data_IF_654037024761
#
_entry.id   IF_654037024761
#
_cell.length_a   1.000
_cell.length_b   1.000
_cell.length_c   1.000
_cell.angle_alpha   90.00
_cell.angle_beta   90.00
_cell.angle_gamma   90.00
#
_symmetry.space_group_name_H-M   'P 1'
#
loop_
_entity.id
_entity.type
_entity.pdbx_description
1 polymer ?
#
# COMPACT_ATOMS: atom_id res chain seq x y z
N UNK A 1 -12.49 32.75 48.11
CA UNK A 1 -11.65 33.51 46.82
C UNK A 1 -11.53 32.02 45.75
N UNK A 2 -13.09 31.06 45.70
CA UNK A 2 -13.14 31.14 44.36
C UNK A 2 -12.37 31.24 42.62
N UNK A 3 -12.07 29.66 42.39
CA UNK A 3 -11.92 29.40 41.62
C UNK A 3 -12.80 29.45 40.29
N UNK A 4 -12.68 30.27 39.22
CA UNK A 4 -13.92 30.38 38.24
C UNK A 4 -13.59 29.75 36.91
N UNK A 5 -13.88 28.54 36.72
CA UNK A 5 -13.73 27.66 35.64
C UNK A 5 -14.20 28.56 34.14
N UNK A 6 -13.34 28.94 33.24
CA UNK A 6 -13.52 29.77 32.35
C UNK A 6 -14.39 28.51 31.41
N UNK A 7 -15.57 27.89 31.40
CA UNK A 7 -16.24 27.01 30.01
C UNK A 7 -16.04 28.45 28.92
N UNK A 8 -15.08 28.35 27.66
CA UNK A 8 -15.71 28.74 26.53
C UNK A 8 -16.59 28.03 25.85
N UNK A 9 -17.62 28.53 25.89
CA UNK A 9 -19.12 27.56 24.85
C UNK A 9 -18.73 28.05 23.50
N UNK A 10 -18.37 27.21 22.85
CA UNK A 10 -18.12 27.69 21.44
C UNK A 10 -19.26 27.55 20.53
N UNK A 11 -20.05 28.57 20.50
CA UNK A 11 -21.32 28.63 19.66
C UNK A 11 -21.45 28.03 18.15
N UNK A 12 -21.68 27.44 17.44
CA UNK A 12 -22.31 26.75 16.78
C UNK A 12 -22.62 28.38 15.86
N UNK A 13 -21.92 28.49 14.67
CA UNK A 13 -22.79 29.21 14.16
C UNK A 13 -23.89 28.56 13.09
N UNK A 14 -24.96 29.31 13.78
CA UNK A 14 -26.29 29.12 13.06
C UNK A 14 -26.59 29.84 11.62
N UNK A 15 -25.72 29.48 10.73
CA UNK A 15 -25.98 30.19 9.13
C UNK A 15 -27.33 30.18 9.19
N UNK A 16 -28.18 31.10 9.02
CA UNK A 16 -29.59 31.25 8.36
C UNK A 16 -29.85 30.44 6.88
N UNK A 17 -30.43 29.34 7.54
CA UNK A 17 -31.09 28.93 6.41
C UNK A 17 -31.91 29.51 4.92
N UNK A 18 -31.68 30.27 4.05
CA UNK A 18 -32.71 30.19 2.93
C UNK A 18 -32.89 29.11 2.42
N UNK A 19 -34.57 28.70 2.79
CA UNK A 19 -35.08 27.73 2.04
C UNK A 19 -35.19 27.67 0.86
N UNK A 20 -34.22 28.03 -0.22
CA UNK A 20 -34.43 27.79 -1.28
C UNK A 20 -34.94 25.90 -1.74
N UNK A 21 -36.02 25.79 -2.50
CA UNK A 21 -36.50 24.39 -2.48
C UNK A 21 -35.42 23.72 -3.45
N UNK A 22 -34.31 23.06 -2.79
CA UNK A 22 -33.45 22.06 -3.32
C UNK A 22 -33.80 20.38 -3.16
N UNK A 23 -34.99 20.38 -4.50
CA UNK A 23 -35.29 18.82 -4.41
C UNK A 23 -33.96 18.13 -5.13
N UNK A 24 -32.83 17.97 -4.16
CA UNK A 24 -31.80 16.95 -4.42
C UNK A 24 -31.83 15.76 -3.05
N UNK A 25 -32.22 14.58 -3.36
CA UNK A 25 -32.28 13.85 -2.39
C UNK A 25 -31.26 12.89 -2.91
N UNK A 26 -30.16 12.94 -3.66
CA UNK A 26 -28.85 12.48 -3.61
C UNK A 26 -28.07 13.28 -2.63
N UNK A 27 -27.49 12.60 -1.26
CA UNK A 27 -26.50 13.02 -0.87
C UNK A 27 -25.12 12.71 -1.12
N UNK A 28 -24.32 13.63 -1.29
CA UNK A 28 -22.74 13.28 -1.96
C UNK A 28 -22.19 12.26 -1.31
N UNK A 29 -22.33 12.44 0.21
CA UNK A 29 -21.41 10.76 0.53
C UNK A 29 -21.86 9.52 -0.04
N UNK A 30 -23.08 8.96 -0.44
CA UNK A 30 -23.60 7.98 -0.94
C UNK A 30 -22.68 7.81 -2.55
N UNK A 31 -22.29 9.46 -2.97
CA UNK A 31 -21.72 9.21 -4.54
C UNK A 31 -20.29 8.47 -4.41
N UNK A 32 -19.68 9.11 -3.64
CA UNK A 32 -18.37 8.38 -3.21
C UNK A 32 -18.19 7.05 -2.90
N UNK A 33 -18.99 6.60 -1.78
CA UNK A 33 -19.15 5.53 -1.66
C UNK A 33 -19.42 4.40 -2.66
N UNK A 34 -20.71 4.90 -3.48
CA UNK A 34 -20.80 4.09 -4.97
C UNK A 34 -19.82 4.01 -5.46
N UNK A 35 -19.02 4.79 -5.47
CA UNK A 35 -17.52 4.77 -6.55
C UNK A 35 -16.55 3.73 -6.20
N UNK A 36 -16.27 3.83 -4.63
CA UNK A 36 -15.52 3.24 -3.56
C UNK A 36 -15.96 1.55 -3.65
N UNK A 37 -17.48 1.51 -3.78
CA UNK A 37 -18.25 0.13 -3.89
C UNK A 37 -18.04 -0.46 -5.82
N UNK A 38 -17.40 0.62 -6.60
CA UNK A 38 -17.16 -0.01 -8.26
C UNK A 38 -15.52 0.04 -7.94
N UNK A 39 -14.99 0.27 -7.57
CA UNK A 39 -13.42 0.15 -7.73
C UNK A 39 -13.12 1.36 -8.22
N UNK A 40 -13.92 2.53 -8.53
CA UNK A 40 -13.22 3.75 -8.81
C UNK A 40 -12.80 4.41 -7.74
N UNK A 41 -11.97 5.46 -7.80
CA UNK A 41 -11.28 6.41 -7.01
C UNK A 41 -12.38 7.19 -6.40
N UNK A 42 -12.67 7.76 -5.06
CA UNK A 42 -13.19 8.59 -3.82
C UNK A 42 -13.55 9.59 -4.61
N UNK A 43 -12.53 10.59 -5.35
CA UNK A 43 -12.20 11.63 -5.82
C UNK A 43 -12.15 11.20 -7.19
N UNK A 44 -13.29 12.52 -7.86
CA UNK A 44 -13.28 11.93 -9.46
C UNK A 44 -12.06 12.48 -10.39
N UNK A 45 -11.07 13.54 -9.72
CA UNK A 45 -10.01 14.30 -10.11
C UNK A 45 -8.83 13.53 -9.78
N UNK A 46 -8.69 12.44 -9.38
CA UNK A 46 -7.43 11.63 -8.71
C UNK A 46 -7.01 10.74 -10.04
N UNK A 47 -7.51 9.67 -10.47
CA UNK A 47 -7.25 9.23 -11.77
C UNK A 47 -8.65 8.62 -13.04
N UNK A 48 -8.05 8.37 -14.32
CA UNK A 48 -9.10 7.57 -14.95
C UNK A 48 -9.15 8.73 -16.16
N UNK A 49 -10.08 8.43 -17.15
CA UNK A 49 -10.24 9.02 -18.60
C UNK A 49 -10.30 10.46 -18.15
N UNK A 50 -10.98 11.01 -17.37
CA UNK A 50 -11.14 12.26 -17.39
C UNK A 50 -9.79 13.10 -17.50
N UNK A 51 -8.57 12.97 -16.96
CA UNK A 51 -7.95 13.37 -16.10
C UNK A 51 -6.45 12.93 -17.36
N UNK A 52 -6.32 11.60 -18.05
CA UNK A 52 -4.95 10.89 -17.90
C UNK A 52 -5.64 11.21 -19.51
N UNK A 53 -6.56 11.38 -19.87
CA UNK A 53 -6.75 11.92 -21.73
C UNK A 53 -6.49 13.07 -21.70
N UNK A 54 -6.25 13.45 -23.05
CA UNK A 54 -5.30 15.05 -23.42
C UNK A 54 -7.20 15.89 -23.67
N UNK A 55 -7.28 16.99 -23.30
CA UNK A 55 -8.42 18.10 -22.93
C UNK A 55 -8.53 18.52 -24.27
N UNK A 56 -7.80 18.12 -25.35
CA UNK A 56 -8.10 19.05 -26.66
C UNK A 56 -6.75 18.04 -27.78
N UNK A 57 -7.27 18.29 -28.96
CA UNK A 57 -6.32 17.43 -30.48
C UNK A 57 -6.30 18.38 -31.46
N UNK A 58 -5.30 18.46 -32.19
CA UNK A 58 -5.17 19.22 -33.47
C UNK A 58 -5.70 18.61 -34.21
N UNK A 59 -6.47 20.02 -35.33
CA UNK A 59 -7.29 19.56 -36.25
C UNK A 59 -7.15 18.42 -37.55
N UNK A 60 -5.65 18.62 -37.53
CA UNK A 60 -4.44 17.25 -38.28
C UNK A 60 -4.56 16.31 -37.74
N UNK A 61 -5.40 16.28 -36.76
CA UNK A 61 -4.70 14.86 -36.50
C UNK A 61 -3.53 14.49 -35.25
N UNK A 62 -2.67 15.59 -35.23
CA UNK A 62 -1.05 15.46 -34.42
C UNK A 62 -1.54 15.07 -32.62
N UNK A 63 -0.55 14.48 -32.51
CA UNK A 63 -1.05 14.55 -30.87
C UNK A 63 -1.11 15.36 -30.14
N UNK A 64 -1.50 15.53 -28.74
CA UNK A 64 -1.08 16.55 -27.90
C UNK A 64 -0.08 16.36 -27.47
N UNK A 65 0.71 17.81 -27.50
CA UNK A 65 2.71 17.46 -25.96
C UNK A 65 1.55 16.82 -24.52
N UNK A 66 2.40 16.52 -24.29
CA UNK A 66 2.23 15.54 -23.03
C UNK A 66 2.21 16.95 -21.50
N UNK A 67 1.45 16.69 -20.40
CA UNK A 67 1.06 18.04 -19.66
C UNK A 67 2.22 18.07 -18.88
N UNK A 68 2.84 18.88 -18.31
CA UNK A 68 3.60 18.75 -16.83
C UNK A 68 2.87 17.70 -15.93
N UNK A 69 1.92 18.20 -15.57
CA UNK A 69 0.65 17.76 -14.46
C UNK A 69 1.01 15.98 -14.72
N UNK A 70 0.45 16.00 -16.30
CA UNK A 70 0.09 13.95 -16.64
C UNK A 70 1.34 13.72 -16.11
N UNK A 71 2.83 14.34 -17.18
CA UNK A 71 4.26 13.90 -17.16
C UNK A 71 4.97 13.69 -15.26
N UNK A 72 4.53 14.34 -14.45
CA UNK A 72 4.93 14.46 -13.36
C UNK A 72 3.55 12.79 -12.63
N UNK A 73 2.98 12.71 -12.93
CA UNK A 73 2.13 11.67 -12.51
C UNK A 73 3.09 10.03 -13.07
N UNK A 74 2.73 10.32 -14.11
CA UNK A 74 3.61 9.22 -15.37
C UNK A 74 5.15 9.15 -14.45
N UNK A 75 5.98 9.66 -14.07
CA UNK A 75 6.97 9.40 -13.53
C UNK A 75 6.95 8.86 -12.13
N UNK A 76 6.62 9.77 -11.25
CA UNK A 76 5.71 8.83 -10.29
C UNK A 76 4.91 7.54 -10.26
N UNK A 77 4.43 7.02 -10.95
CA UNK A 77 3.84 6.06 -11.13
C UNK A 77 5.15 4.63 -11.68
N UNK A 78 6.09 5.17 -12.20
CA UNK A 78 7.12 4.61 -12.82
C UNK A 78 7.93 4.38 -11.08
N UNK A 79 8.57 5.31 -10.49
CA UNK A 79 8.80 5.36 -9.38
C UNK A 79 8.28 4.38 -7.87
N UNK A 80 7.00 4.14 -7.99
CA UNK A 80 6.44 3.26 -7.51
C UNK A 80 6.62 2.40 -7.32
N UNK A 81 6.31 1.49 -8.84
CA UNK A 81 6.67 0.65 -9.57
C UNK A 81 8.36 0.13 -9.43
N UNK A 82 9.06 0.84 -9.72
CA UNK A 82 10.58 0.49 -9.35
C UNK A 82 10.57 -0.21 -7.98
N UNK A 83 9.98 0.87 -6.91
CA UNK A 83 10.04 0.32 -5.24
C UNK A 83 9.20 -1.22 -4.98
N UNK A 84 7.78 -1.30 -5.95
CA UNK A 84 7.19 -2.74 -6.05
C UNK A 84 8.28 -3.68 -6.28
N UNK A 85 8.85 -3.36 -7.11
CA UNK A 85 9.64 -4.44 -7.76
C UNK A 85 10.75 -4.69 -7.01
N UNK A 86 11.42 -3.74 -6.14
CA UNK A 86 12.89 -4.08 -5.31
C UNK A 86 12.46 -4.25 -4.17
N UNK A 87 11.18 -3.98 -3.60
CA UNK A 87 10.84 -4.80 -2.58
C UNK A 87 10.53 -5.99 -2.37
N UNK A 88 9.96 -6.80 -3.77
CA UNK A 88 9.12 -7.94 -3.72
C UNK A 88 10.87 -8.78 -3.71
N UNK A 89 11.41 -8.70 -4.72
CA UNK A 89 12.97 -9.04 -5.00
C UNK A 89 13.79 -9.17 -3.41
N UNK A 90 13.63 -8.22 -2.58
CA UNK A 90 14.15 -8.35 -1.43
C UNK A 90 13.62 -9.14 -0.73
N UNK A 91 12.32 -9.24 -0.57
CA UNK A 91 11.87 -10.19 0.60
C UNK A 91 12.12 -12.06 -0.17
N UNK A 92 11.56 -12.03 -1.42
CA UNK A 92 11.83 -13.05 -1.84
C UNK A 92 13.74 -13.86 -1.34
N UNK A 93 14.25 -12.82 -1.86
CA UNK A 93 15.57 -13.42 -1.46
C UNK A 93 16.05 -13.50 0.04
N UNK A 94 15.34 -12.71 0.76
CA UNK A 94 15.35 -13.29 1.99
C UNK A 94 14.72 -14.55 2.51
N UNK A 95 13.99 -15.04 1.91
CA UNK A 95 13.15 -15.90 2.17
C UNK A 95 13.63 -17.36 1.64
N UNK A 96 14.45 -17.23 0.43
CA UNK A 96 15.38 -18.18 0.05
C UNK A 96 16.78 -18.28 1.02
N UNK A 97 17.20 -17.26 1.19
CA UNK A 97 18.34 -17.03 2.02
C UNK A 97 18.33 -17.77 3.59
N UNK A 98 16.86 -17.80 3.82
CA UNK A 98 16.68 -18.37 5.06
C UNK A 98 16.91 -19.66 4.92
N UNK A 99 15.82 -20.48 4.20
CA UNK A 99 15.82 -21.66 3.66
C UNK A 99 17.05 -22.73 3.82
N UNK A 100 18.09 -21.78 2.80
CA UNK A 100 19.39 -22.12 2.42
C UNK A 100 20.45 -22.49 4.28
N UNK A 101 20.12 -21.29 4.70
CA UNK A 101 21.01 -21.61 5.81
C UNK A 101 20.32 -22.40 6.92
N UNK A 102 18.73 -22.71 6.94
CA UNK A 102 18.53 -24.03 7.68
C UNK A 102 19.30 -25.17 7.55
N UNK A 103 18.97 -25.23 5.82
CA UNK A 103 19.61 -26.87 5.54
C UNK A 103 21.06 -26.73 5.56
N UNK A 104 21.62 -25.96 5.32
CA UNK A 104 22.96 -25.80 5.37
C UNK A 104 23.42 -26.09 7.21
N UNK A 105 22.97 -25.66 8.68
CA UNK A 105 22.49 -26.00 9.39
C UNK A 105 22.56 -27.28 10.00
N UNK A 106 21.41 -27.53 9.07
CA UNK A 106 21.12 -29.48 9.58
C UNK A 106 21.99 -30.46 8.00
N UNK A 107 22.89 -30.03 7.63
CA UNK A 107 23.62 -30.46 6.41
C UNK A 107 25.06 -30.45 7.21
N UNK A 108 25.24 -29.79 7.99
CA UNK A 108 26.35 -29.35 9.38
C UNK A 108 26.16 -30.38 10.39
N UNK A 109 25.15 -30.43 10.44
CA UNK A 109 25.15 -31.63 11.73
C UNK A 109 24.76 -32.74 11.55
N UNK A 110 24.53 -33.21 10.13
CA UNK A 110 24.45 -34.21 9.57
C UNK A 110 25.72 -34.95 9.34
N UNK A 111 26.91 -33.97 8.62
CA UNK A 111 28.34 -33.98 8.74
C UNK A 111 28.96 -34.34 9.91
N UNK A 112 28.68 -33.16 10.90
CA UNK A 112 29.20 -33.76 12.32
C UNK A 112 29.20 -35.13 12.63
N UNK A 113 27.35 -35.54 12.87
CA UNK A 113 27.20 -36.52 13.50
C UNK A 113 27.93 -38.69 12.52
N UNK A 114 28.17 -37.95 10.72
CA UNK A 114 28.48 -38.99 10.48
C UNK A 114 29.68 -38.97 10.23
N UNK A 115 30.95 -38.33 10.80
CA UNK A 115 32.37 -38.31 10.81
C UNK A 115 32.47 -38.09 11.99
N UNK A 116 31.47 -38.59 13.20
CA UNK A 116 31.98 -39.24 14.62
C UNK A 116 32.73 -40.45 14.27
N UNK A 117 33.49 -40.79 15.50
CA UNK A 117 34.49 -41.78 15.57
C UNK A 117 33.03 -43.05 16.02
N UNK A 118 33.52 -43.96 15.92
CA UNK A 118 32.95 -45.28 16.53
C UNK A 118 32.88 -45.27 18.10
N UNK A 119 31.75 -45.24 19.01
CA UNK A 119 31.53 -45.24 20.34
C UNK A 119 32.48 -46.39 21.12
N UNK A 120 33.65 -45.93 22.58
CA UNK A 120 34.08 -46.84 22.78
C UNK A 120 33.75 -47.57 24.43
N UNK A 121 34.15 -48.62 24.91
CA UNK A 121 34.05 -48.86 26.54
C UNK A 121 32.70 -49.24 26.70
N UNK A 122 32.08 -48.19 27.74
CA UNK A 122 30.69 -48.56 28.45
C UNK A 122 29.36 -48.26 27.08
N UNK A 123 29.94 -47.64 26.21
CA UNK A 123 29.15 -47.53 25.71
C UNK A 123 28.54 -48.37 24.16
N UNK A 124 29.32 -49.10 24.03
CA UNK A 124 29.41 -50.70 23.74
C UNK A 124 28.50 -51.44 24.21
N UNK A 125 28.77 -52.17 25.37
CA UNK A 125 28.22 -52.87 26.72
C UNK A 125 26.83 -52.51 26.80
N UNK A 126 26.09 -51.11 26.01
CA UNK A 126 24.72 -50.73 26.19
C UNK A 126 23.63 -51.43 25.38
N UNK A 127 24.28 -52.11 24.24
CA UNK A 127 23.62 -52.60 23.24
C UNK A 127 23.03 -54.08 23.75
N UNK A 128 21.92 -54.23 24.26
CA UNK A 128 21.19 -54.99 24.13
C UNK A 128 19.65 -55.26 23.43
#
# INVERSE_FOLDING_TARGET
>A
MSAILTNIIRTKNIAVQCLVRQLSSTSSMNTKQWRLERGLPANRLTEGVLIDAPDYTYLDGRPTPLLQKQKKRMLRQQDYARQIIANISEIDFAKQRYFDNMKAAEEDRNNIINNRLKPKGKALLRKK
#
